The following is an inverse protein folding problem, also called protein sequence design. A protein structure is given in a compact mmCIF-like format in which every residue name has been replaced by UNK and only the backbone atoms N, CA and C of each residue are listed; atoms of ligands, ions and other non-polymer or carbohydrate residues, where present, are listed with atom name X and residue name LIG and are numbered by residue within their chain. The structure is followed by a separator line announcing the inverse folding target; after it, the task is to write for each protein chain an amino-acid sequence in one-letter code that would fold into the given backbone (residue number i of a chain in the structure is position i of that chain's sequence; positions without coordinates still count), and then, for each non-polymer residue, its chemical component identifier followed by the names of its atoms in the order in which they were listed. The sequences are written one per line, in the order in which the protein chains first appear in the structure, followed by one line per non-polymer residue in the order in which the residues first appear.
data_IF_810111618613
#
_entry.id   IF_810111618613
#
_cell.length_a   1.000
_cell.length_b   1.000
_cell.length_c   1.000
_cell.angle_alpha   90.00
_cell.angle_beta   90.00
_cell.angle_gamma   90.00
#
_symmetry.space_group_name_H-M   'P 1'
#
loop_
_entity.id
_entity.type
_entity.pdbx_description
1 polymer ?
#
# COMPACT_ATOMS: atom_id res chain seq x y z
N UNK A 1 38.11 14.52 24.14
CA UNK A 1 37.46 13.80 23.14
C UNK A 1 35.94 13.25 23.15
N UNK A 2 35.56 14.24 21.70
CA UNK A 2 34.09 14.09 21.49
C UNK A 2 33.65 13.22 20.82
N UNK A 3 32.73 12.67 21.19
CA UNK A 3 32.15 11.19 21.46
C UNK A 3 31.33 11.78 19.58
N UNK A 4 32.22 10.52 18.82
CA UNK A 4 31.57 10.24 17.32
C UNK A 4 29.75 10.74 17.14
N UNK A 5 29.48 11.34 16.58
CA UNK A 5 27.84 11.08 16.13
C UNK A 5 28.09 9.99 15.32
N UNK A 6 27.17 8.97 15.82
CA UNK A 6 26.35 7.64 15.09
C UNK A 6 26.25 8.08 13.48
N UNK A 7 27.22 7.43 13.10
CA UNK A 7 27.15 7.45 11.47
C UNK A 7 25.46 6.91 11.18
N UNK A 8 24.74 8.35 10.16
CA UNK A 8 23.45 8.24 9.87
C UNK A 8 23.87 6.90 9.17
N UNK A 9 22.65 6.56 8.83
CA UNK A 9 22.28 5.02 7.79
C UNK A 9 22.56 5.73 6.61
N UNK A 10 22.86 5.05 5.81
CA UNK A 10 23.75 5.45 4.38
C UNK A 10 22.99 4.87 3.17
N UNK A 11 21.62 4.14 3.41
CA UNK A 11 20.49 3.88 3.19
C UNK A 11 19.03 3.31 3.25
N UNK A 12 18.18 3.04 2.49
CA UNK A 12 16.88 2.36 3.32
C UNK A 12 17.23 0.79 3.56
N UNK A 13 18.01 0.15 3.03
CA UNK A 13 18.28 -1.23 3.82
C UNK A 13 18.90 -1.07 4.85
N UNK A 14 19.83 0.07 5.42
CA UNK A 14 20.03 -0.10 7.35
C UNK A 14 18.71 0.42 8.09
N UNK A 15 17.56 1.07 6.98
CA UNK A 15 16.26 1.43 8.20
C UNK A 15 15.38 0.26 8.35
N UNK A 16 15.13 -0.42 7.20
CA UNK A 16 14.35 -1.26 6.92
C UNK A 16 14.31 -2.66 6.19
N UNK A 17 14.05 -3.59 6.90
CA UNK A 17 14.29 -5.00 6.62
C UNK A 17 13.70 -5.47 5.43
N UNK A 18 14.77 -6.27 4.89
CA UNK A 18 13.75 -6.91 3.15
C UNK A 18 12.03 -7.28 3.10
N UNK A 19 11.97 -7.61 4.54
CA UNK A 19 10.39 -7.56 3.94
C UNK A 19 9.58 -6.25 4.14
N UNK A 20 10.26 -5.16 4.90
CA UNK A 20 9.42 -4.09 5.20
C UNK A 20 10.00 -3.38 3.47
N UNK A 21 10.73 -3.62 2.70
CA UNK A 21 11.11 -2.88 1.69
C UNK A 21 10.69 -3.57 0.49
N UNK A 22 10.34 -5.02 0.91
CA UNK A 22 9.52 -5.52 -0.32
C UNK A 22 8.07 -5.49 -0.21
N UNK A 23 7.48 -4.92 0.27
CA UNK A 23 5.78 -4.54 1.15
C UNK A 23 6.32 -2.63 0.33
N UNK A 24 6.97 -2.07 0.78
CA UNK A 24 7.09 -0.77 0.32
C UNK A 24 6.76 -0.64 -1.32
N UNK A 25 8.02 -1.31 -2.04
CA UNK A 25 8.01 -1.48 -3.04
C UNK A 25 6.64 -2.21 -4.10
N UNK A 26 5.78 -2.90 -3.24
CA UNK A 26 5.07 -3.49 -3.65
C UNK A 26 3.88 -2.54 -3.97
N UNK A 27 3.27 -1.91 -2.77
CA UNK A 27 2.68 -0.91 -2.46
C UNK A 27 2.59 0.32 -3.40
N UNK A 28 4.12 0.40 -3.46
CA UNK A 28 4.43 1.65 -4.63
C UNK A 28 3.59 1.15 -5.75
N UNK A 29 3.80 -0.15 -6.37
CA UNK A 29 3.46 -0.37 -7.66
C UNK A 29 2.15 -0.89 -7.93
N UNK A 30 1.52 -0.83 -6.69
CA UNK A 30 -0.09 -1.43 -6.54
C UNK A 30 -1.13 -0.28 -6.31
N UNK A 31 -0.34 0.97 -5.90
CA UNK A 31 -1.13 2.14 -4.73
C UNK A 31 -2.16 3.02 -5.80
N UNK A 32 -2.12 2.48 -7.04
CA UNK A 32 -2.78 3.48 -8.37
C UNK A 32 -3.66 2.47 -9.49
N UNK A 33 -3.64 0.97 -9.26
CA UNK A 33 -3.88 0.06 -9.72
C UNK A 33 -5.31 0.09 -9.90
N UNK A 34 -5.74 0.09 -11.45
CA UNK A 34 -7.29 0.45 -12.23
C UNK A 34 -8.08 1.72 -11.42
N UNK A 35 -7.13 2.55 -11.68
CA UNK A 35 -7.58 3.99 -11.57
C UNK A 35 -8.73 4.81 -12.46
N UNK A 36 -9.76 5.08 -12.52
CA UNK A 36 -10.96 5.41 -13.25
C UNK A 36 -10.36 6.43 -14.13
N UNK A 37 -9.48 7.33 -13.14
CA UNK A 37 -8.67 8.73 -14.04
C UNK A 37 -10.11 9.82 -13.42
N UNK A 38 -10.47 9.69 -12.37
CA UNK A 38 -11.84 10.02 -11.28
C UNK A 38 -11.12 10.15 -10.19
N UNK A 39 -11.61 11.29 -9.03
CA UNK A 39 -11.58 11.50 -7.84
C UNK A 39 -12.57 11.50 -7.07
N UNK A 40 -12.17 10.95 -5.87
CA UNK A 40 -12.81 10.03 -4.91
C UNK A 40 -14.43 11.02 -4.78
N UNK A 41 -13.90 12.16 -4.64
CA UNK A 41 -15.10 13.35 -4.47
C UNK A 41 -16.34 12.87 -6.24
N UNK A 42 -15.89 12.77 -6.77
CA UNK A 42 -16.45 12.37 -7.77
C UNK A 42 -17.41 11.52 -7.56
N UNK A 43 -16.04 10.23 -7.48
CA UNK A 43 -17.39 8.78 -7.49
C UNK A 43 -18.35 9.01 -6.51
N UNK A 44 -17.67 10.04 -5.04
CA UNK A 44 -19.18 9.86 -4.37
C UNK A 44 -20.28 10.78 -4.55
N UNK A 45 -20.10 12.26 -5.32
CA UNK A 45 -21.17 12.84 -5.92
C UNK A 45 -22.22 12.55 -6.81
N UNK A 46 -21.46 11.44 -8.02
CA UNK A 46 -22.15 10.46 -8.84
C UNK A 46 -22.93 9.25 -8.25
N UNK A 47 -22.64 8.76 -7.21
CA UNK A 47 -23.03 7.81 -6.74
C UNK A 47 -22.48 6.65 -7.30
N UNK A 48 -21.22 6.44 -7.91
CA UNK A 48 -20.67 5.20 -8.45
C UNK A 48 -20.52 3.65 -7.63
N UNK A 49 -20.50 2.74 -8.14
CA UNK A 49 -20.97 1.35 -7.39
C UNK A 49 -19.16 1.35 -6.63
N UNK A 50 -18.27 1.65 -6.87
CA UNK A 50 -17.05 1.90 -5.67
C UNK A 50 -17.21 2.94 -4.49
N UNK A 51 -18.00 3.85 -4.74
CA UNK A 51 -18.27 4.47 -3.71
C UNK A 51 -19.31 3.92 -2.54
N UNK A 52 -20.16 3.53 -3.03
CA UNK A 52 -21.06 2.49 -2.17
C UNK A 52 -20.54 1.38 -1.38
N UNK A 53 -18.96 0.55 -2.40
CA UNK A 53 -19.15 -0.36 -1.95
C UNK A 53 -18.16 -0.19 -0.72
N UNK A 54 -17.41 0.84 -0.51
CA UNK A 54 -15.99 1.53 0.20
C UNK A 54 -16.88 2.05 1.13
N UNK A 55 -18.36 2.66 1.37
CA UNK A 55 -18.98 3.22 2.22
C UNK A 55 -18.18 4.82 1.97
N UNK A 56 -17.63 5.47 1.01
CA UNK A 56 -17.33 6.60 0.89
C UNK A 56 -16.39 6.78 0.92
N UNK A 57 -15.16 5.86 1.75
CA UNK A 57 -13.91 5.87 2.54
C UNK A 57 -13.09 5.46 1.80
N UNK A 58 -11.82 6.57 1.54
CA UNK A 58 -10.87 6.15 0.46
C UNK A 58 -10.77 5.32 -0.25
N UNK A 59 -12.32 5.76 -1.55
CA UNK A 59 -12.63 4.78 -1.89
C UNK A 59 -11.98 3.73 -3.97
N UNK A 60 -10.79 5.20 -4.06
CA UNK A 60 -10.10 4.65 -4.69
C UNK A 60 -8.87 3.73 -3.84
N UNK A 61 -8.41 3.80 -3.22
CA UNK A 61 -7.28 3.73 -2.38
C UNK A 61 -7.64 2.04 -1.59
N UNK A 62 -9.15 2.00 -1.51
CA UNK A 62 -9.12 0.80 -1.18
C UNK A 62 -9.42 -0.14 -2.15
N UNK A 63 -10.15 0.24 -3.70
CA UNK A 63 -10.11 -0.52 -4.87
C UNK A 63 -9.19 -0.99 -5.36
N UNK A 64 -7.78 0.24 -5.31
CA UNK A 64 -6.36 -0.27 -5.66
C UNK A 64 -5.98 -1.51 -4.79
N UNK A 65 -6.01 -1.33 -3.24
CA UNK A 65 -4.96 -2.30 -2.69
C UNK A 65 -6.54 -3.68 -2.91
N UNK A 66 -7.92 -4.01 -2.96
CA UNK A 66 -8.35 -4.78 -3.21
C UNK A 66 -8.24 -5.52 -4.88
N UNK A 67 -8.41 -4.70 -5.68
CA UNK A 67 -7.82 -5.76 -6.77
C UNK A 67 -6.82 -5.64 -7.45
N UNK A 68 -5.46 -5.02 -6.94
CA UNK A 68 -4.57 -5.53 -7.12
C UNK A 68 -3.65 -6.79 -6.38
N UNK A 69 -4.69 -6.81 -5.18
CA UNK A 69 -4.26 -7.97 -4.13
C UNK A 69 -4.68 -9.25 -4.91
N UNK A 70 -6.15 -9.30 -5.59
CA UNK A 70 -6.83 -10.40 -5.93
C UNK A 70 -5.85 -10.75 -7.56
N UNK A 71 -5.15 -9.76 -8.07
CA UNK A 71 -4.14 -10.00 -9.03
C UNK A 71 -3.06 -10.30 -8.85
N UNK A 72 -2.48 -10.31 -7.36
CA UNK A 72 -1.00 -10.84 -7.18
C UNK A 72 -1.66 -12.64 -6.09
N UNK A 73 -2.56 -12.72 -5.90
CA UNK A 73 -2.51 -13.97 -5.46
C UNK A 73 -3.34 -15.20 -6.50
N UNK A 74 -3.63 -14.35 -7.94
CA UNK A 74 -3.28 -15.78 -8.74
C UNK A 74 -2.15 -16.47 -8.72
N UNK A 75 -1.92 -17.72 -9.05
CA UNK A 75 -1.06 -19.00 -9.16
C UNK A 75 0.11 -18.49 -9.68
N UNK A 76 -0.16 -17.82 -11.20
CA UNK A 76 0.93 -17.37 -11.77
C UNK A 76 1.61 -16.30 -12.07
N UNK A 77 0.89 -15.34 -10.90
CA UNK A 77 1.68 -14.00 -9.88
C UNK A 77 1.92 -13.84 -8.92
N UNK A 78 1.97 -14.65 -8.02
CA UNK A 78 2.11 -14.93 -6.47
C UNK A 78 3.65 -15.10 -5.94
N UNK A 79 3.93 -14.13 -6.09
CA UNK A 79 5.22 -14.23 -5.78
C UNK A 79 6.28 -14.33 -4.30
N UNK A 80 4.89 -13.93 -3.26
CA UNK A 80 4.41 -14.15 -1.83
C UNK A 80 4.35 -15.72 -1.45
N UNK A 81 4.44 -16.52 -2.19
CA UNK A 81 4.07 -17.92 -1.97
C UNK A 81 4.52 -18.54 -0.55
N UNK A 82 5.89 -18.32 -0.63
CA UNK A 82 6.73 -18.67 0.28
C UNK A 82 6.97 -17.93 1.49
N UNK A 83 6.03 -17.08 1.79
CA UNK A 83 6.32 -16.21 2.75
C UNK A 83 5.75 -17.14 3.80
N UNK A 84 6.41 -17.51 5.21
CA UNK A 84 5.98 -17.86 6.54
C UNK A 84 4.29 -16.72 6.77
N UNK A 85 3.60 -17.23 7.77
CA UNK A 85 3.11 -17.06 8.20
C UNK A 85 2.73 -15.95 9.15
N UNK A 86 3.90 -15.59 9.56
CA UNK A 86 3.95 -14.44 10.36
C UNK A 86 4.54 -13.05 9.26
N UNK A 87 5.37 -13.88 8.37
CA UNK A 87 6.05 -12.65 7.35
C UNK A 87 4.73 -12.19 6.49
N UNK A 88 3.98 -13.28 5.86
CA UNK A 88 2.86 -13.10 5.08
C UNK A 88 1.73 -11.71 5.99
N UNK A 89 1.50 -12.06 6.90
CA UNK A 89 0.59 -10.85 7.65
C UNK A 89 1.27 -9.33 7.50
N UNK A 90 2.88 -9.20 7.95
CA UNK A 90 3.58 -8.06 8.10
C UNK A 90 3.68 -7.56 6.88
N UNK A 91 3.84 -8.47 5.94
CA UNK A 91 3.82 -7.89 4.22
C UNK A 91 2.28 -7.27 3.90
N UNK A 92 1.56 -8.43 4.27
CA UNK A 92 0.04 -7.49 4.04
C UNK A 92 -0.49 -6.67 4.62
N UNK A 93 -0.20 -6.43 6.04
CA UNK A 93 -0.28 -5.02 6.94
C UNK A 93 0.27 -3.91 6.49
N UNK A 94 1.30 -4.00 6.43
CA UNK A 94 2.22 -2.91 5.76
C UNK A 94 1.88 -2.32 3.83
N UNK A 95 1.77 -3.45 3.39
CA UNK A 95 0.90 -2.95 2.24
C UNK A 95 -0.02 -2.35 2.24
N UNK A 96 -1.13 -2.71 2.44
CA UNK A 96 -2.47 -2.34 2.78
C UNK A 96 -2.24 -0.95 3.52
N UNK A 97 -1.80 -0.68 4.77
CA UNK A 97 -1.61 0.59 5.20
C UNK A 97 -1.15 1.42 4.36
N UNK A 98 0.40 1.36 3.51
CA UNK A 98 0.51 2.15 2.81
C UNK A 98 -0.12 2.75 1.19
N UNK A 99 -0.75 1.78 1.12
CA UNK A 99 -1.72 2.44 -0.16
C UNK A 99 -2.96 3.24 0.70
N UNK A 100 -3.65 3.01 1.50
CA UNK A 100 -4.48 3.86 2.14
C UNK A 100 -4.29 5.43 2.68
N UNK A 101 -2.74 5.34 2.93
CA UNK A 101 -2.11 6.63 3.26
C UNK A 101 -1.75 7.28 2.21
N UNK A 102 -2.07 6.78 0.91
CA UNK A 102 -1.98 7.86 -0.39
C UNK A 102 -3.21 8.85 -0.42
N UNK A 103 -4.37 8.01 0.24
CA UNK A 103 -5.84 9.15 0.41
C UNK A 103 -5.22 10.62 0.61
N UNK A 104 -5.27 11.57 -0.31
CA UNK A 104 -4.96 13.01 -0.05
C UNK A 104 -5.68 13.89 0.92
N UNK A 105 -6.80 13.07 1.22
CA UNK A 105 -7.93 13.70 2.22
C UNK A 105 -7.50 13.35 3.77
N UNK A 106 -6.23 12.17 3.66
CA UNK A 106 -5.77 12.09 5.08
C UNK A 106 -4.01 12.74 5.50
N UNK A 107 -4.20 13.36 4.22
CA UNK A 107 -2.66 13.64 4.32
C UNK A 107 -2.83 14.96 5.55
N UNK A 108 -3.32 15.53 5.73
CA UNK A 108 -3.37 16.33 7.41
C UNK A 108 -3.95 16.22 8.61
N UNK A 109 -4.02 14.34 8.55
CA UNK A 109 -4.38 13.65 9.85
C UNK A 109 -3.06 13.22 10.35
#
# INVERSE_FOLDING_TARGET
MVPVLSEAPNGLSDIFSSLELLALYTASAMHDYDHPGLTNAFLVSTGDPKALLYNDRSVLENHHAASAWALLTETKNNFIENLDKIEYKMFRFIVLETILATDLKRHFD
#
